data_IF_742070454103
#
_entry.id   IF_742070454103
#
_cell.length_a   1.000
_cell.length_b   1.000
_cell.length_c   1.000
_cell.angle_alpha   90.00
_cell.angle_beta   90.00
_cell.angle_gamma   90.00
#
_symmetry.space_group_name_H-M   'P 1'
#
loop_
_entity.id
_entity.type
_entity.pdbx_description
1 polymer ?
#
# COMPACT_ATOMS: atom_id res chain seq x y z
N UNK A 1 -16.64 11.18 -8.01
CA UNK A 1 -16.49 10.02 -8.20
C UNK A 1 -15.91 9.76 -9.17
N UNK A 2 -16.02 10.28 -10.60
CA UNK A 2 -14.74 10.05 -11.64
C UNK A 2 -13.28 10.43 -11.44
N UNK A 3 -12.55 10.86 -10.28
CA UNK A 3 -11.23 11.08 -10.09
C UNK A 3 -10.88 9.64 -9.20
N UNK A 4 -11.67 9.22 -8.82
CA UNK A 4 -11.22 7.78 -8.38
C UNK A 4 -10.78 6.90 -9.04
N UNK A 5 -11.81 6.68 -9.62
CA UNK A 5 -12.16 6.06 -10.99
C UNK A 5 -10.47 6.12 -12.04
N UNK A 6 -10.42 7.40 -12.06
CA UNK A 6 -9.34 8.04 -13.06
C UNK A 6 -8.06 7.26 -11.96
N UNK A 7 -8.00 7.44 -11.33
CA UNK A 7 -6.58 6.74 -10.65
C UNK A 7 -6.53 5.72 -10.28
N UNK A 8 -7.55 5.02 -10.47
CA UNK A 8 -7.77 3.15 -9.87
C UNK A 8 -7.43 2.90 -11.76
N UNK A 9 -8.01 3.58 -12.20
CA UNK A 9 -7.23 3.09 -13.89
C UNK A 9 -6.26 3.41 -14.04
N UNK A 10 -5.29 4.16 -13.88
CA UNK A 10 -4.02 4.86 -14.19
C UNK A 10 -3.01 3.66 -13.04
N UNK A 11 -3.36 3.62 -12.12
CA UNK A 11 -2.89 2.96 -11.35
C UNK A 11 -2.75 1.21 -11.65
N UNK A 12 -4.00 0.46 -12.42
CA UNK A 12 -3.83 -0.69 -12.93
C UNK A 12 -3.20 -0.64 -14.33
N UNK A 13 -3.23 0.56 -15.29
CA UNK A 13 -2.25 0.53 -16.30
C UNK A 13 -0.73 0.32 -16.23
N UNK A 14 -0.74 0.56 -14.99
CA UNK A 14 0.82 1.01 -14.21
C UNK A 14 1.35 0.07 -13.52
N UNK A 15 0.36 -0.92 -13.37
CA UNK A 15 0.88 -2.25 -12.77
C UNK A 15 0.99 -2.25 -11.05
N UNK A 16 0.28 -1.43 -10.51
CA UNK A 16 0.46 -0.93 -8.79
C UNK A 16 -0.55 -1.37 -8.11
N UNK A 17 -0.77 -3.10 -7.13
CA UNK A 17 -1.27 -2.92 -6.23
C UNK A 17 -1.38 -1.47 -5.09
N UNK A 18 -2.21 -0.92 -5.02
CA UNK A 18 -2.38 0.50 -3.91
C UNK A 18 -3.41 -0.18 -2.93
N UNK A 19 -2.65 0.49 -1.54
CA UNK A 19 -3.61 0.31 -0.70
C UNK A 19 -4.32 2.06 -0.44
N UNK A 20 -5.54 1.58 0.01
CA UNK A 20 -6.92 2.91 -0.63
C UNK A 20 -6.51 4.07 0.15
N UNK A 21 -5.63 4.29 1.49
CA UNK A 21 -4.71 5.20 1.57
C UNK A 21 -4.11 5.95 0.35
N UNK A 22 -3.26 5.69 -0.65
CA UNK A 22 -2.15 5.76 -1.36
C UNK A 22 -3.14 6.12 -2.80
N UNK A 23 -4.45 5.62 -2.82
CA UNK A 23 -5.05 6.17 -3.81
C UNK A 23 -6.08 7.81 -3.84
N UNK A 24 -5.81 7.96 -2.73
CA UNK A 24 -6.28 9.20 -2.02
C UNK A 24 -5.62 10.64 -2.00
N UNK A 25 -4.58 9.94 -1.81
CA UNK A 25 -3.32 10.72 -1.81
C UNK A 25 -2.57 11.25 -3.33
N UNK A 26 -2.83 9.92 -4.28
CA UNK A 26 -2.81 10.40 -5.67
C UNK A 26 -3.99 11.07 -6.66
N UNK A 27 -5.15 10.92 -5.29
CA UNK A 27 -6.27 11.80 -6.21
C UNK A 27 -6.09 13.29 -5.57
N UNK A 28 -5.83 13.40 -4.54
CA UNK A 28 -5.28 15.14 -3.98
C UNK A 28 -4.36 15.52 -4.92
N UNK A 29 -3.21 15.13 -5.20
CA UNK A 29 -2.52 15.02 -6.48
C UNK A 29 -3.29 15.76 -7.86
N UNK A 30 -3.70 15.24 -8.15
CA UNK A 30 -4.25 15.48 -9.59
C UNK A 30 -5.24 16.43 -9.16
N UNK A 31 -5.94 16.82 -7.78
CA UNK A 31 -6.57 17.82 -8.06
C UNK A 31 -5.55 19.37 -7.45
N UNK A 32 -4.75 19.41 -6.86
CA UNK A 32 -3.76 19.68 -6.61
C UNK A 32 -3.01 20.51 -7.83
N UNK A 33 -3.38 19.53 -9.04
CA UNK A 33 -2.52 19.85 -10.49
C UNK A 33 -1.02 19.91 -10.57
N UNK A 34 -0.71 18.84 -9.84
CA UNK A 34 0.58 18.31 -10.12
C UNK A 34 0.73 17.53 -11.05
N UNK A 35 2.59 18.01 -12.08
CA UNK A 35 2.43 17.76 -12.90
C UNK A 35 2.56 15.64 -13.04
N UNK A 36 2.48 15.37 -14.31
CA UNK A 36 2.21 13.82 -14.47
C UNK A 36 3.46 13.24 -13.68
N UNK A 37 5.03 13.56 -14.04
CA UNK A 37 5.99 13.54 -13.36
C UNK A 37 6.27 13.44 -11.79
N UNK A 38 5.46 14.44 -11.27
CA UNK A 38 5.44 14.64 -9.92
C UNK A 38 4.65 13.36 -9.21
N UNK A 39 3.62 13.29 -9.85
CA UNK A 39 2.85 12.24 -9.82
C UNK A 39 3.62 10.73 -10.02
N UNK A 40 3.91 10.41 -10.83
CA UNK A 40 4.60 8.98 -10.88
C UNK A 40 6.18 8.99 -10.09
N UNK A 41 6.65 10.50 -9.76
CA UNK A 41 7.88 9.79 -8.62
C UNK A 41 7.30 9.79 -7.29
N UNK A 42 5.79 10.17 -6.98
CA UNK A 42 5.07 9.92 -5.73
C UNK A 42 4.67 8.61 -5.29
N UNK A 43 3.98 8.45 -6.93
CA UNK A 43 3.96 6.52 -7.06
C UNK A 43 5.27 5.73 -6.69
N UNK A 44 5.86 5.73 -7.38
CA UNK A 44 7.11 5.00 -7.20
C UNK A 44 7.57 4.84 -5.36
N UNK A 45 7.83 6.25 -4.96
CA UNK A 45 7.66 6.21 -3.08
C UNK A 45 6.80 5.36 -2.51
N UNK A 46 5.62 5.42 -2.93
CA UNK A 46 4.18 4.32 -2.27
C UNK A 46 4.58 3.24 -2.37
N UNK A 47 4.66 2.72 -3.55
CA UNK A 47 5.16 1.32 -4.32
C UNK A 47 6.18 1.03 -3.37
N UNK A 48 7.02 1.19 -2.92
CA UNK A 48 8.81 0.78 -1.67
C UNK A 48 7.51 0.86 -0.95
N UNK A 49 7.04 1.87 -0.32
CA UNK A 49 6.65 1.96 1.47
C UNK A 49 5.45 0.91 0.98
N UNK A 50 4.42 0.33 -0.02
CA UNK A 50 3.44 -0.44 0.22
C UNK A 50 4.61 -1.87 0.09
N UNK A 51 5.49 -2.40 -0.34
CA UNK A 51 6.01 -3.50 -0.27
C UNK A 51 7.02 -3.58 1.14
N UNK A 52 7.28 -2.38 1.43
CA UNK A 52 7.92 -2.93 3.20
C UNK A 52 6.67 -2.97 4.20
N UNK A 53 5.47 -1.97 4.22
CA UNK A 53 4.58 -2.73 4.79
C UNK A 53 4.36 -3.82 4.97
N UNK A 54 3.90 -4.55 3.49
CA UNK A 54 3.40 -5.96 3.37
C UNK A 54 4.78 -6.97 4.06
N UNK A 55 5.67 -6.75 3.46
CA UNK A 55 6.78 -7.28 4.23
C UNK A 55 6.87 -7.26 6.07
N UNK A 56 6.50 -6.20 6.45
CA UNK A 56 6.74 -6.00 8.07
C UNK A 56 4.85 -6.58 8.35
N UNK A 57 3.77 -6.67 7.47
CA UNK A 57 2.47 -7.98 8.44
C UNK A 57 3.22 -9.10 8.10
N UNK A 58 3.77 -9.59 6.77
CA UNK A 58 4.14 -11.10 6.89
C UNK A 58 5.17 -11.27 8.17
N UNK A 59 5.90 -10.58 8.57
CA UNK A 59 6.68 -10.84 9.41
C UNK A 59 5.86 -10.68 10.74
N UNK A 60 4.85 -9.98 10.94
CA UNK A 60 4.16 -9.85 12.24
C UNK A 60 3.53 -11.36 12.13
N UNK A 61 3.12 -11.68 11.16
CA UNK A 61 2.10 -13.38 11.16
C UNK A 61 3.05 -13.87 11.76
N UNK A 62 4.34 -14.16 10.85
CA UNK A 62 5.54 -15.20 11.64
C UNK A 62 5.63 -15.17 13.03
N UNK A 63 5.92 -13.95 13.72
CA UNK A 63 6.02 -14.10 14.82
C UNK A 63 5.19 -14.02 16.04
N UNK A 64 4.09 -14.14 15.54
CA UNK A 64 2.98 -14.32 16.08
C UNK A 64 2.88 -15.73 15.90
N UNK A 65 2.91 -16.28 14.83
CA UNK A 65 2.69 -18.25 14.68
C UNK A 65 3.93 -18.51 15.47
N UNK A 66 5.06 -18.12 15.63
CA UNK A 66 6.57 -18.58 16.52
C UNK A 66 5.74 -18.61 18.40
N UNK A 67 5.01 -17.39 18.06
CA UNK A 67 4.75 -17.24 19.41
C UNK A 67 3.96 -18.29 20.18
N UNK A 68 2.63 -18.27 19.43
CA UNK A 68 1.22 -19.36 19.12
C UNK A 68 2.07 -21.00 19.51
N UNK A 69 3.29 -21.33 18.49
CA UNK A 69 3.98 -22.60 18.84
C UNK A 69 5.03 -22.63 19.96
N UNK A 70 5.95 -21.62 20.44
CA UNK A 70 6.17 -21.89 21.62
C UNK A 70 5.93 -21.30 22.94
N UNK A 71 4.01 -20.98 22.99
CA UNK A 71 3.63 -21.13 24.22
C UNK A 71 2.09 -21.24 24.31
N UNK A 72 1.33 -21.23 22.89
CA UNK A 72 0.19 -22.01 22.51
C UNK A 72 -0.22 -23.58 23.09
N UNK A 73 0.45 -24.44 23.64
CA UNK A 73 0.68 -25.58 24.07
C UNK A 73 0.41 -25.97 25.26
N UNK A 74 0.44 -24.51 26.42
CA UNK A 74 0.09 -24.65 27.36
C UNK A 74 -0.72 -23.84 27.63
N UNK A 75 -2.48 -24.61 28.23
CA UNK A 75 -3.91 -23.97 29.20
C UNK A 75 -2.70 -23.30 30.36
N UNK A 76 -3.11 -21.76 30.52
CA UNK A 76 -2.62 -21.07 31.65
C UNK A 76 -4.12 -21.57 32.62
#
# INVERSE_FOLDING_TARGET
MARIEDALEWARQHGYEIFVHDLFEIADMFDAGCSPEQVYARVNVLEVECLLQSAIEDFEVEVNELIEEAFGGRDI
#
